data_IF_260035646000
#
_entry.id   IF_260035646000
#
_cell.length_a   1.000
_cell.length_b   1.000
_cell.length_c   1.000
_cell.angle_alpha   90.00
_cell.angle_beta   90.00
_cell.angle_gamma   90.00
#
_symmetry.space_group_name_H-M   'P 1'
#
loop_
_entity.id
_entity.type
_entity.pdbx_description
1 polymer ?
#
# COMPACT_ATOMS: atom_id res chain seq x y z
N UNK A 1 -36.21 -3.80 47.09
CA UNK A 1 -36.56 -4.93 46.56
C UNK A 1 -37.12 -5.29 44.87
N UNK A 2 -35.91 -4.08 44.11
CA UNK A 2 -36.44 -3.82 42.64
C UNK A 2 -35.29 -3.89 41.37
N UNK A 3 -34.15 -4.24 42.03
CA UNK A 3 -33.03 -4.25 41.17
C UNK A 3 -32.60 -5.76 40.76
N UNK A 4 -33.11 -7.10 41.13
CA UNK A 4 -32.55 -7.97 40.62
C UNK A 4 -33.60 -8.71 39.17
N UNK A 5 -34.44 -7.89 39.05
CA UNK A 5 -35.69 -8.59 37.78
C UNK A 5 -34.54 -7.45 36.77
N UNK A 6 -33.74 -6.43 36.67
CA UNK A 6 -33.14 -6.20 35.82
C UNK A 6 -31.36 -6.71 34.99
N UNK A 7 -31.18 -7.51 36.15
CA UNK A 7 -29.67 -8.35 35.62
C UNK A 7 -30.62 -10.02 35.03
N UNK A 8 -31.49 -10.44 35.44
CA UNK A 8 -32.39 -11.41 34.67
C UNK A 8 -32.48 -10.93 33.13
N UNK A 9 -33.21 -9.90 32.82
CA UNK A 9 -33.51 -9.57 31.79
C UNK A 9 -32.18 -9.91 30.30
N UNK A 10 -31.09 -8.79 31.39
CA UNK A 10 -29.80 -8.43 30.22
C UNK A 10 -28.99 -10.07 29.94
N UNK A 11 -29.12 -11.10 31.02
CA UNK A 11 -28.71 -12.38 31.20
C UNK A 11 -29.57 -13.27 29.51
N UNK A 12 -30.98 -12.75 29.48
CA UNK A 12 -31.90 -13.59 28.67
C UNK A 12 -31.72 -12.92 27.27
N UNK A 13 -31.29 -11.64 26.98
CA UNK A 13 -30.77 -11.31 26.05
C UNK A 13 -28.99 -11.17 25.29
N UNK A 14 -28.84 -12.04 26.12
CA UNK A 14 -27.38 -12.46 25.16
C UNK A 14 -27.27 -13.56 24.96
N UNK A 15 -28.32 -14.40 24.87
CA UNK A 15 -28.31 -16.09 24.78
C UNK A 15 -29.11 -16.03 22.85
N UNK A 16 -29.73 -14.85 22.55
CA UNK A 16 -30.18 -14.90 21.20
C UNK A 16 -29.58 -14.73 19.48
N UNK A 17 -28.28 -14.42 19.78
CA UNK A 17 -27.30 -13.88 18.52
C UNK A 17 -26.77 -14.96 18.20
N UNK A 18 -26.48 -16.55 18.57
CA UNK A 18 -25.66 -17.48 18.18
C UNK A 18 -26.93 -17.80 16.13
N UNK A 19 -26.72 -16.64 15.47
CA UNK A 19 -26.87 -17.19 14.28
C UNK A 19 -26.31 -17.98 13.68
N UNK A 20 -27.13 -19.80 13.47
CA UNK A 20 -26.21 -20.83 12.92
C UNK A 20 -25.22 -20.35 11.92
N UNK A 21 -23.90 -20.37 11.99
CA UNK A 21 -23.12 -20.69 11.29
C UNK A 21 -23.05 -21.21 10.60
N UNK A 22 -23.60 -21.31 9.43
CA UNK A 22 -23.75 -22.34 8.40
C UNK A 22 -22.70 -22.39 7.58
N UNK A 23 -20.88 -23.45 7.97
CA UNK A 23 -20.10 -23.49 7.38
C UNK A 23 -20.48 -23.43 5.74
N UNK A 24 -20.05 -22.72 5.17
CA UNK A 24 -19.74 -22.32 3.68
C UNK A 24 -19.56 -23.29 3.19
N UNK A 25 -20.05 -23.35 1.82
CA UNK A 25 -19.72 -24.88 1.13
C UNK A 25 -18.51 -24.90 0.87
N UNK A 26 -18.02 -25.84 -0.11
CA UNK A 26 -16.68 -25.77 -0.23
C UNK A 26 -16.72 -24.76 -1.64
N UNK A 27 -17.62 -24.82 -2.33
CA UNK A 27 -18.09 -24.24 -4.04
C UNK A 27 -18.19 -22.41 -3.42
N UNK A 28 -18.48 -22.12 -2.27
CA UNK A 28 -18.28 -21.08 -2.28
C UNK A 28 -17.24 -20.55 -1.59
N UNK A 29 -16.92 -21.19 -1.03
CA UNK A 29 -15.15 -20.71 -0.28
C UNK A 29 -14.10 -20.77 -1.36
N UNK A 30 -14.43 -21.35 -2.40
CA UNK A 30 -13.54 -21.63 -3.64
C UNK A 30 -13.91 -20.26 -4.78
N UNK A 31 -15.23 -19.90 -4.36
CA UNK A 31 -15.88 -18.30 -5.13
C UNK A 31 -15.03 -17.25 -4.67
N UNK A 32 -14.85 -17.52 -3.08
CA UNK A 32 -14.20 -15.89 -2.29
C UNK A 32 -12.69 -16.15 -2.66
N UNK A 33 -12.15 -17.16 -2.46
CA UNK A 33 -10.73 -17.49 -2.76
C UNK A 33 -10.59 -16.72 -4.04
N UNK A 34 -11.11 -17.20 -5.36
CA UNK A 34 -11.01 -16.38 -6.42
C UNK A 34 -10.98 -15.01 -6.62
N UNK A 35 -12.29 -14.68 -5.94
CA UNK A 35 -12.51 -12.96 -5.51
C UNK A 35 -11.04 -12.46 -4.67
N UNK A 36 -10.46 -13.06 -3.43
CA UNK A 36 -9.27 -12.42 -2.69
C UNK A 36 -8.24 -12.95 -3.50
N UNK A 37 -7.97 -13.63 -4.92
CA UNK A 37 -6.77 -13.21 -5.41
C UNK A 37 -7.19 -12.14 -6.50
N UNK A 38 -8.51 -11.68 -7.63
CA UNK A 38 -8.49 -10.48 -7.33
C UNK A 38 -7.86 -9.30 -7.33
N UNK A 39 -8.53 -9.54 -5.43
CA UNK A 39 -8.38 -8.25 -5.28
C UNK A 39 -6.45 -7.82 -4.84
N UNK A 40 -6.07 -9.32 -4.43
CA UNK A 40 -4.84 -8.93 -4.42
C UNK A 40 -3.85 -8.48 -5.55
N UNK A 41 -4.25 -9.06 -6.61
CA UNK A 41 -3.56 -8.83 -8.15
C UNK A 41 -4.22 -7.25 -8.48
N UNK A 42 -4.69 -6.61 -7.93
CA UNK A 42 -4.99 -5.26 -7.93
C UNK A 42 -4.54 -4.67 -7.16
N UNK A 43 -4.36 -4.44 -5.89
CA UNK A 43 -3.14 -4.36 -4.92
C UNK A 43 -1.77 -4.09 -5.90
N UNK A 44 -1.18 -5.09 -6.06
CA UNK A 44 -0.05 -5.65 -6.79
C UNK A 44 -0.07 -4.63 -8.19
N UNK A 45 -0.78 -4.47 -8.54
CA UNK A 45 -1.23 -3.61 -10.19
C UNK A 45 -0.61 -1.94 -9.36
N UNK A 46 -1.11 -1.55 -7.97
CA UNK A 46 -1.03 -0.77 -7.44
C UNK A 46 -0.31 -0.20 -7.08
N UNK A 47 1.30 -1.27 -7.16
CA UNK A 47 2.37 -0.71 -6.49
C UNK A 47 2.65 -1.53 -5.08
N UNK A 48 1.66 -1.76 -4.58
CA UNK A 48 1.48 -2.67 -3.04
C UNK A 48 2.33 -4.00 -3.26
N UNK A 49 3.11 -3.84 -1.61
CA UNK A 49 3.84 -5.64 -1.69
C UNK A 49 2.84 -6.33 -1.25
N UNK A 50 2.61 -7.20 -2.36
CA UNK A 50 1.60 -8.84 -1.61
C UNK A 50 2.19 -9.68 -1.23
N UNK A 51 3.24 -10.22 -1.43
CA UNK A 51 4.09 -11.09 -1.37
C UNK A 51 2.94 -12.61 -0.01
N UNK A 52 3.04 -11.76 0.72
CA UNK A 52 2.81 -12.44 2.10
C UNK A 52 1.36 -12.95 1.61
N UNK A 53 0.66 -12.07 1.36
CA UNK A 53 -0.94 -12.22 0.77
C UNK A 53 -1.58 -13.28 0.21
N UNK A 54 -0.43 -13.91 -1.01
CA UNK A 54 -0.17 -14.29 -1.83
C UNK A 54 0.15 -15.92 -1.17
N UNK A 55 0.92 -15.95 -0.27
CA UNK A 55 1.04 -17.31 0.68
C UNK A 55 -0.03 -18.00 1.24
N UNK A 56 -0.56 -16.56 2.20
CA UNK A 56 -2.09 -17.07 2.66
C UNK A 56 -2.88 -17.50 2.23
N UNK A 57 -2.90 -16.70 1.04
CA UNK A 57 -4.09 -17.47 -0.07
C UNK A 57 -3.64 -18.89 -0.92
N UNK A 58 -2.46 -19.21 -1.10
CA UNK A 58 -2.44 -20.58 -1.13
C UNK A 58 -2.11 -21.51 -0.20
N UNK A 59 -1.90 -21.12 1.09
CA UNK A 59 -2.24 -21.86 2.70
C UNK A 59 -3.71 -22.48 2.25
N UNK A 60 -4.80 -21.08 2.34
CA UNK A 60 -6.25 -21.20 2.26
C UNK A 60 -6.66 -22.29 1.38
N UNK A 61 -6.25 -22.26 -0.02
CA UNK A 61 -6.71 -23.03 -1.12
C UNK A 61 -5.83 -24.28 -0.53
N UNK A 62 -5.11 -24.45 0.11
CA UNK A 62 -5.04 -25.85 0.59
C UNK A 62 -5.61 -26.89 1.53
N UNK A 63 -6.04 -25.67 2.40
CA UNK A 63 -6.93 -26.41 3.62
C UNK A 63 -8.56 -26.20 3.11
N UNK A 64 -9.13 -25.89 2.23
CA UNK A 64 -10.53 -25.89 1.23
C UNK A 64 -9.97 -27.22 0.20
N UNK A 65 -9.10 -27.55 0.00
CA UNK A 65 -8.53 -28.88 -0.98
C UNK A 65 -8.73 -30.01 0.46
N UNK A 66 -8.36 -30.18 1.67
CA UNK A 66 -8.58 -30.84 2.70
C UNK A 66 -10.01 -31.69 3.09
N UNK A 67 -10.94 -30.46 2.75
CA UNK A 67 -12.16 -30.82 3.17
C UNK A 67 -13.07 -30.64 4.45
N UNK A 68 -12.30 -30.91 5.49
CA UNK A 68 -12.35 -31.02 6.60
C UNK A 68 -13.10 -29.66 7.50
N UNK A 69 -13.96 -29.83 8.08
CA UNK A 69 -14.56 -28.54 9.08
C UNK A 69 -13.79 -27.57 9.34
N UNK A 70 -12.90 -27.90 9.86
CA UNK A 70 -11.90 -27.64 10.58
C UNK A 70 -10.71 -26.44 9.89
N UNK A 71 -10.50 -27.01 8.38
CA UNK A 71 -9.45 -26.52 7.57
C UNK A 71 -10.84 -25.98 6.86
N UNK A 72 -11.78 -26.01 6.18
CA UNK A 72 -12.74 -24.77 5.97
C UNK A 72 -13.04 -23.71 6.55
N UNK A 73 -13.16 -23.83 7.88
CA UNK A 73 -13.18 -22.37 8.84
C UNK A 73 -11.90 -21.79 9.19
N UNK A 74 -10.80 -21.90 8.71
CA UNK A 74 -9.27 -21.73 8.94
C UNK A 74 -9.33 -20.99 7.48
N UNK A 75 -9.82 -21.74 6.33
CA UNK A 75 -9.61 -20.94 5.04
C UNK A 75 -10.61 -19.79 5.34
N UNK A 76 -11.79 -19.63 5.54
CA UNK A 76 -12.64 -18.83 5.31
C UNK A 76 -12.26 -17.56 6.33
N UNK A 77 -11.49 -17.42 7.50
CA UNK A 77 -10.64 -16.86 7.95
C UNK A 77 -9.82 -16.23 7.71
N UNK A 78 -8.57 -16.96 6.39
CA UNK A 78 -7.80 -16.50 5.75
C UNK A 78 -8.27 -15.49 4.58
N UNK A 79 -9.20 -15.74 3.99
CA UNK A 79 -9.13 -15.59 2.95
C UNK A 79 -10.29 -14.15 3.25
N UNK A 80 -10.72 -14.04 4.59
CA UNK A 80 -11.73 -13.01 5.16
C UNK A 80 -10.22 -11.91 5.32
N UNK A 81 -9.40 -12.53 6.37
CA UNK A 81 -7.87 -11.68 6.15
C UNK A 81 -7.48 -11.39 5.42
N UNK A 82 -7.24 -12.09 4.31
CA UNK A 82 -6.49 -11.04 2.76
C UNK A 82 -7.05 -10.11 2.20
N UNK A 83 -8.79 -9.99 1.85
CA UNK A 83 -9.72 -9.49 1.73
C UNK A 83 -9.53 -7.87 2.18
N UNK A 84 -9.31 -7.91 3.29
CA UNK A 84 -8.99 -6.86 4.02
C UNK A 84 -7.95 -6.13 3.91
N UNK A 85 -6.60 -6.73 3.78
CA UNK A 85 -5.59 -6.38 4.08
C UNK A 85 -5.10 -5.90 2.50
N UNK A 86 -5.70 -6.76 1.06
CA UNK A 86 -5.41 -6.32 -0.06
C UNK A 86 -5.65 -4.64 -0.02
N UNK A 87 -6.80 -4.40 0.03
CA UNK A 87 -7.10 -2.98 0.44
C UNK A 87 -6.25 -2.19 1.21
N UNK A 88 -5.83 -2.12 2.04
CA UNK A 88 -4.74 -1.39 2.66
C UNK A 88 -3.47 -1.60 2.18
N UNK A 89 -3.43 -2.43 1.25
CA UNK A 89 -1.85 -3.03 0.33
C UNK A 89 -1.85 -2.13 -0.42
N UNK A 90 -2.84 -2.38 -1.24
CA UNK A 90 -3.30 -1.14 -2.42
C UNK A 90 -3.39 0.47 -1.88
N UNK A 91 -3.99 0.51 -1.04
CA UNK A 91 -4.04 2.57 -0.49
C UNK A 91 -2.24 2.48 -0.40
N UNK A 92 -1.63 1.90 0.12
CA UNK A 92 -0.33 2.24 0.41
C UNK A 92 0.67 2.22 -0.95
N UNK A 93 0.68 1.09 -2.03
CA UNK A 93 0.79 1.07 -3.19
C UNK A 93 0.45 2.35 -3.94
N UNK A 94 -0.72 2.44 -3.97
CA UNK A 94 -0.92 4.23 -4.61
C UNK A 94 -0.50 5.50 -4.18
N UNK A 95 -0.22 5.24 -2.97
CA UNK A 95 0.67 6.79 -2.18
C UNK A 95 2.09 6.28 -2.44
N UNK A 96 2.61 5.36 -2.57
CA UNK A 96 4.14 5.11 -3.01
C UNK A 96 4.23 5.52 -4.20
N UNK A 97 3.63 5.05 -4.94
CA UNK A 97 3.51 5.75 -6.61
C UNK A 97 3.12 6.95 -6.79
N UNK A 98 2.59 7.83 -6.11
CA UNK A 98 2.54 9.13 -5.99
C UNK A 98 3.89 10.05 -5.84
N UNK A 99 3.91 9.58 -4.56
CA UNK A 99 5.10 10.05 -3.90
C UNK A 99 6.33 10.12 -4.90
N UNK A 100 6.79 8.62 -5.63
CA UNK A 100 7.80 8.57 -6.47
C UNK A 100 7.22 9.74 -7.74
N UNK A 101 6.28 9.89 -8.47
CA UNK A 101 5.70 10.79 -9.28
C UNK A 101 6.19 12.28 -9.08
N UNK A 102 6.37 12.81 -8.07
CA UNK A 102 5.97 14.01 -7.18
C UNK A 102 8.30 14.21 -7.25
N UNK A 103 8.21 13.18 -6.82
CA UNK A 103 9.83 13.11 -6.43
C UNK A 103 10.21 13.35 -8.01
N UNK A 104 10.25 12.57 -9.09
CA UNK A 104 10.73 12.70 -10.10
C UNK A 104 10.51 13.78 -10.42
N UNK A 105 9.17 14.48 -10.40
CA UNK A 105 8.59 15.41 -11.18
C UNK A 105 9.45 17.09 -10.63
N UNK A 106 9.64 17.07 -9.47
CA UNK A 106 10.44 17.64 -8.65
C UNK A 106 12.17 17.68 -8.85
N UNK A 107 12.90 16.74 -9.13
CA UNK A 107 14.29 16.38 -9.81
C UNK A 107 14.44 16.80 -11.22
N UNK A 108 13.22 16.63 -11.85
CA UNK A 108 12.98 17.08 -13.31
C UNK A 108 13.04 18.78 -12.98
N UNK A 109 11.99 19.07 -12.71
CA UNK A 109 12.01 20.62 -12.78
C UNK A 109 13.09 21.18 -11.71
N UNK A 110 14.08 20.66 -10.62
CA UNK A 110 15.26 21.55 -10.63
C UNK A 110 16.21 20.87 -11.26
N UNK A 111 16.86 20.39 -12.13
CA UNK A 111 17.23 20.17 -13.21
C UNK A 111 16.92 21.30 -14.75
N UNK A 112 16.21 21.52 -14.95
CA UNK A 112 15.57 22.67 -16.31
C UNK A 112 15.47 23.74 -15.43
N UNK A 113 15.28 24.12 -14.10
CA UNK A 113 15.33 25.40 -13.45
C UNK A 113 16.68 25.80 -12.89
N UNK A 114 17.83 24.49 -13.06
CA UNK A 114 19.43 24.82 -12.77
C UNK A 114 20.20 24.97 -14.25
N UNK A 115 19.39 24.51 -15.10
CA UNK A 115 20.31 24.77 -16.72
C UNK A 115 19.59 25.83 -17.03
N UNK A 116 18.55 26.35 -16.88
CA UNK A 116 18.15 27.93 -17.32
C UNK A 116 18.73 28.89 -16.62
N UNK A 117 19.17 28.84 -15.12
CA UNK A 117 20.00 29.71 -14.36
C UNK A 117 21.60 29.91 -14.89
N UNK A 118 21.78 28.17 -15.49
CA UNK A 118 23.00 28.60 -16.15
C UNK A 118 23.39 29.36 -17.57
N UNK A 119 22.09 29.14 -17.99
CA UNK A 119 22.02 29.95 -19.40
C UNK A 119 21.85 30.96 -19.65
N UNK A 120 20.73 31.73 -18.71
CA UNK A 120 21.01 33.13 -18.29
C UNK A 120 21.94 33.87 -17.34
N UNK A 121 22.67 33.39 -16.87
CA UNK A 121 23.43 33.90 -15.56
C UNK A 121 24.87 33.91 -16.31
N UNK A 122 24.91 32.26 -17.13
CA UNK A 122 26.80 31.99 -16.83
C UNK A 122 27.95 32.59 -18.00
N UNK A 123 27.13 33.27 -18.83
CA UNK A 123 27.33 34.10 -19.82
C UNK A 123 28.12 35.52 -19.24
N UNK A 124 27.19 35.95 -18.30
CA UNK A 124 27.65 36.88 -17.43
C UNK A 124 28.47 36.65 -16.25
N UNK A 125 28.60 35.78 -15.84
CA UNK A 125 29.38 34.81 -14.51
C UNK A 125 30.85 34.99 -15.19
N UNK A 126 30.35 34.23 -16.30
CA UNK A 126 31.74 33.63 -17.30
C UNK A 126 32.59 35.37 -17.21
N UNK A 127 32.22 36.18 -18.05
CA UNK A 127 32.90 37.31 -18.43
C UNK A 127 32.70 37.79 -17.18
N UNK A 128 32.39 38.27 -16.32
CA UNK A 128 33.45 38.84 -15.16
C UNK A 128 34.40 38.21 -14.62
N UNK A 129 34.62 36.82 -14.03
CA UNK A 129 35.72 36.08 -13.99
C UNK A 129 36.75 36.23 -14.70
N UNK A 130 36.33 36.25 -15.89
CA UNK A 130 37.57 36.34 -17.39
C UNK A 130 37.94 37.94 -16.74
N UNK A 131 37.50 39.54 -16.96
CA UNK A 131 38.00 40.05 -17.18
C UNK A 131 38.81 40.72 -15.45
N UNK A 132 38.14 39.53 -14.22
CA UNK A 132 39.10 39.72 -13.38
C UNK A 132 40.15 39.22 -13.06
N UNK A 133 40.25 38.01 -13.78
CA UNK A 133 41.65 37.21 -14.36
C UNK A 133 42.85 37.61 -15.38
N UNK A 134 41.91 38.74 -15.75
CA UNK A 134 42.93 39.51 -16.99
C UNK A 134 43.39 40.75 -16.54
N UNK A 135 42.92 41.24 -15.65
CA UNK A 135 43.13 42.36 -14.26
C UNK A 135 44.67 41.96 -13.92
N UNK A 136 44.73 40.93 -13.36
CA UNK A 136 46.03 40.04 -12.55
C UNK A 136 47.00 39.82 -13.59
N UNK A 137 46.91 39.67 -14.56
CA UNK A 137 48.18 39.25 -15.42
C UNK A 137 49.02 40.87 -16.26
N UNK A 138 48.05 41.89 -15.58
CA UNK A 138 49.09 43.28 -15.96
C UNK A 138 49.70 44.19 -15.06
N UNK A 139 49.79 43.13 -13.76
CA UNK A 139 50.68 44.41 -12.75
C UNK A 139 51.96 42.99 -12.68
N UNK A 140 52.68 42.17 -13.10
CA UNK A 140 53.77 41.55 -13.26
C UNK A 140 54.44 41.98 -14.30
N UNK A 141 54.15 42.84 -15.46
CA UNK A 141 55.14 43.34 -16.16
C UNK A 141 55.48 44.55 -16.15
N UNK A 142 55.99 45.04 -15.12
CA UNK A 142 56.56 46.51 -14.96
C UNK A 142 58.03 46.09 -13.96
#
# INVERSE_FOLDING_TARGET
>A
MKASAFLFLGLLLSTYNTAPVYAKSNDELRLELGAAFTKVAEAELAGGDVSDLVQVLNLAASLIDKGDDASLKSAEDMIQYVSVFALEKKEEGVQATNYQHIVLGATLGALVASAAIIWFYGSRVFWALWIRTKRGWRVEAA
#
